data_IF_438402138103
#
_entry.id   IF_438402138103
#
_cell.length_a   1.000
_cell.length_b   1.000
_cell.length_c   1.000
_cell.angle_alpha   90.00
_cell.angle_beta   90.00
_cell.angle_gamma   90.00
#
_symmetry.space_group_name_H-M   'P 1'
#
loop_
_entity.id
_entity.type
_entity.pdbx_description
1 polymer ?
#
# COMPACT_ATOMS: atom_id res chain seq x y z
N UNK A 1 23.11 16.54 20.75
CA UNK A 1 21.89 15.69 20.00
C UNK A 1 22.14 14.76 20.77
N UNK A 2 20.34 14.10 21.26
CA UNK A 2 19.97 12.81 21.83
C UNK A 2 21.24 11.94 21.93
N UNK A 3 21.66 11.06 22.68
CA UNK A 3 22.34 10.11 21.95
C UNK A 3 20.77 8.75 21.36
N UNK A 4 19.75 8.98 21.88
CA UNK A 4 18.57 8.15 22.09
C UNK A 4 17.89 8.59 20.71
N UNK A 5 17.75 10.04 20.74
CA UNK A 5 17.74 10.21 19.18
C UNK A 5 18.65 9.51 17.48
N UNK A 6 19.73 9.99 17.66
CA UNK A 6 21.02 8.82 17.10
C UNK A 6 20.66 7.65 16.59
N UNK A 7 20.51 7.06 17.90
CA UNK A 7 20.13 5.41 18.02
C UNK A 7 19.07 5.25 16.89
N UNK A 8 18.05 5.78 17.60
CA UNK A 8 16.83 5.32 16.28
C UNK A 8 16.90 6.15 14.84
N UNK A 9 17.27 6.84 14.67
CA UNK A 9 18.10 7.78 13.68
C UNK A 9 18.95 6.58 13.36
N UNK A 10 19.96 5.89 13.34
CA UNK A 10 20.74 4.85 13.11
C UNK A 10 20.36 3.44 12.35
N UNK A 11 18.88 3.24 13.69
CA UNK A 11 18.06 1.81 13.60
C UNK A 11 17.36 2.17 12.28
N UNK A 12 16.33 3.04 12.16
CA UNK A 12 15.88 3.24 11.30
C UNK A 12 16.10 3.10 9.78
N UNK A 13 17.71 4.02 9.36
CA UNK A 13 18.59 3.72 8.00
C UNK A 13 19.35 2.32 8.41
N UNK A 14 19.58 1.56 9.30
CA UNK A 14 19.49 0.11 9.32
C UNK A 14 18.69 -0.69 8.89
N UNK A 15 17.80 -0.60 9.36
CA UNK A 15 16.18 -1.22 9.15
C UNK A 15 15.70 -1.00 7.55
N UNK A 16 15.93 0.19 7.24
CA UNK A 16 15.90 0.31 5.75
C UNK A 16 16.68 -0.05 4.60
N UNK A 17 17.69 0.21 4.92
CA UNK A 17 19.59 -0.48 4.13
C UNK A 17 18.76 -2.16 4.12
N UNK A 18 18.50 -2.90 5.26
CA UNK A 18 18.60 -3.78 5.80
C UNK A 18 17.35 -4.53 4.66
N UNK A 19 16.10 -3.84 4.91
CA UNK A 19 14.63 -4.40 4.15
C UNK A 19 15.22 -3.95 2.65
N UNK A 20 15.83 -3.05 1.84
CA UNK A 20 16.28 -3.19 0.58
C UNK A 20 16.96 -4.02 0.39
N UNK A 21 18.30 -4.74 1.57
CA UNK A 21 18.79 -5.21 0.99
C UNK A 21 18.60 -7.18 0.98
N UNK A 22 17.23 -7.19 1.55
CA UNK A 22 16.42 -8.43 1.61
C UNK A 22 15.72 -8.48 0.43
N UNK A 23 15.18 -7.58 0.14
CA UNK A 23 14.31 -7.25 -0.86
C UNK A 23 15.02 -7.46 -2.35
N UNK A 24 16.22 -6.79 -2.56
CA UNK A 24 17.16 -7.45 -3.52
C UNK A 24 17.62 -8.89 -3.23
N UNK A 25 18.54 -9.46 -2.49
CA UNK A 25 18.81 -10.51 -1.99
C UNK A 25 17.92 -11.51 -2.79
N UNK A 26 16.41 -11.06 -2.21
CA UNK A 26 15.71 -12.37 -2.73
C UNK A 26 14.80 -12.53 -4.10
N UNK A 27 15.49 -11.42 -4.52
CA UNK A 27 14.83 -11.55 -6.07
C UNK A 27 15.94 -12.42 -6.78
N UNK A 28 16.08 -13.48 -7.35
CA UNK A 28 16.46 -14.36 -8.31
C UNK A 28 17.12 -14.14 -9.61
N UNK A 29 16.21 -13.12 -10.10
CA UNK A 29 16.48 -12.36 -11.33
C UNK A 29 16.60 -11.00 -11.33
N UNK A 30 16.79 -10.40 -10.73
CA UNK A 30 17.78 -8.85 -10.21
C UNK A 30 19.02 -8.82 -11.32
N UNK A 31 18.88 -8.49 -12.25
CA UNK A 31 20.11 -8.08 -12.82
C UNK A 31 20.39 -6.67 -13.43
N UNK A 32 20.97 -6.07 -12.44
CA UNK A 32 21.36 -4.67 -12.83
C UNK A 32 21.92 -4.28 -14.00
N UNK A 33 22.52 -5.29 -14.91
CA UNK A 33 22.92 -5.10 -15.98
C UNK A 33 21.54 -5.01 -17.01
N UNK A 34 20.63 -5.87 -16.76
CA UNK A 34 19.43 -5.78 -17.75
C UNK A 34 18.25 -4.35 -17.32
N UNK A 35 18.99 -4.01 -16.35
CA UNK A 35 17.73 -2.77 -15.45
C UNK A 35 18.76 -1.72 -16.59
N UNK A 36 19.42 -1.20 -16.25
CA UNK A 36 20.96 -0.42 -16.95
C UNK A 36 20.50 -0.52 -18.45
N UNK A 37 20.78 -1.48 -19.32
CA UNK A 37 20.40 -1.65 -20.52
C UNK A 37 18.92 -1.25 -20.80
N UNK A 38 18.22 -1.76 -20.02
CA UNK A 38 16.44 -0.98 -20.72
C UNK A 38 16.41 0.68 -20.44
N UNK A 39 16.98 0.78 -19.28
CA UNK A 39 17.14 2.96 -18.74
C UNK A 39 17.91 3.13 -20.44
N UNK A 40 18.82 3.09 -20.59
CA UNK A 40 19.61 3.27 -21.96
C UNK A 40 18.62 3.33 -23.02
N UNK A 41 18.00 1.74 -23.07
CA UNK A 41 17.44 1.78 -24.85
C UNK A 41 16.29 2.31 -24.72
N UNK A 42 15.25 2.84 -23.15
CA UNK A 42 14.24 3.02 -23.63
C UNK A 42 13.40 4.28 -23.84
N UNK A 43 12.46 4.47 -24.36
CA UNK A 43 11.50 5.58 -24.99
C UNK A 43 11.71 6.65 -23.42
N UNK A 44 12.43 7.49 -23.28
CA UNK A 44 12.80 8.28 -21.66
C UNK A 44 11.29 8.97 -21.97
N UNK A 45 10.70 9.64 -22.75
CA UNK A 45 9.14 9.73 -22.20
C UNK A 45 8.02 9.31 -21.57
N UNK A 46 8.30 7.57 -22.56
CA UNK A 46 7.06 6.77 -21.26
C UNK A 46 8.23 6.35 -20.02
N UNK A 47 9.33 6.21 -19.95
CA UNK A 47 9.66 5.86 -18.44
C UNK A 47 9.37 7.24 -17.29
N UNK A 48 9.91 8.45 -18.34
CA UNK A 48 8.97 9.31 -17.08
C UNK A 48 7.84 9.11 -16.59
N UNK A 49 6.63 9.23 -17.59
CA UNK A 49 5.74 9.02 -17.21
C UNK A 49 5.32 7.68 -16.69
N UNK A 50 5.96 6.87 -16.76
CA UNK A 50 5.98 5.46 -15.50
C UNK A 50 6.27 5.97 -14.11
N UNK A 51 7.19 7.09 -13.79
CA UNK A 51 7.68 7.92 -12.94
C UNK A 51 6.78 8.77 -11.61
N UNK A 52 6.05 9.45 -13.14
CA UNK A 52 4.26 10.15 -12.68
C UNK A 52 3.62 9.12 -11.92
N UNK A 53 2.97 8.33 -12.92
CA UNK A 53 2.52 6.91 -12.30
C UNK A 53 2.97 6.31 -11.26
N UNK A 54 4.06 5.99 -11.01
CA UNK A 54 4.69 5.48 -9.53
C UNK A 54 4.55 6.91 -8.32
N UNK A 55 4.42 8.14 -8.43
CA UNK A 55 4.37 9.19 -7.59
C UNK A 55 3.10 9.33 -7.47
N UNK A 56 1.82 9.43 -8.58
CA UNK A 56 0.88 9.59 -8.70
C UNK A 56 0.08 8.21 -7.69
N UNK A 57 0.54 6.88 -7.47
CA UNK A 57 0.27 6.14 -6.66
C UNK A 57 0.34 6.35 -5.38
N UNK A 58 1.27 6.66 -4.97
CA UNK A 58 1.53 7.34 -3.79
C UNK A 58 0.75 8.52 -2.99
N UNK A 59 0.71 9.46 -4.03
CA UNK A 59 -0.16 11.04 -3.90
C UNK A 59 -1.61 10.54 -3.49
N UNK A 60 -2.14 9.81 -4.26
CA UNK A 60 -3.95 8.97 -4.35
C UNK A 60 -3.67 8.86 -3.22
N UNK A 61 -3.20 8.18 -2.48
CA UNK A 61 -3.34 7.24 -1.49
C UNK A 61 -2.88 8.43 -0.11
N UNK A 62 -2.16 8.91 0.20
CA UNK A 62 -1.83 10.13 0.92
C UNK A 62 -3.44 11.31 1.07
N UNK A 63 -3.58 11.66 -0.34
CA UNK A 63 -4.61 12.67 -0.58
C UNK A 63 -5.94 11.65 -0.01
N UNK A 64 -6.12 11.02 -0.24
CA UNK A 64 -7.44 10.17 0.66
C UNK A 64 -7.32 10.24 1.92
N UNK A 65 -6.40 10.05 2.34
CA UNK A 65 -6.50 10.21 4.05
C UNK A 65 -6.18 11.82 4.38
N UNK A 66 -6.02 12.46 3.46
CA UNK A 66 -6.15 14.32 3.83
C UNK A 66 -7.75 14.39 4.18
N UNK A 67 -8.16 13.86 2.76
CA UNK A 67 -9.80 14.29 2.65
C UNK A 67 -10.81 13.74 4.01
N UNK A 68 -10.25 12.66 4.34
CA UNK A 68 -10.96 12.48 5.76
C UNK A 68 -10.33 13.02 6.87
N UNK A 69 -9.30 13.09 7.00
CA UNK A 69 -8.43 14.16 7.69
C UNK A 69 -9.62 15.66 7.99
N UNK A 70 -9.56 16.29 7.15
CA UNK A 70 -10.01 17.22 7.08
C UNK A 70 -11.66 17.51 7.06
N UNK A 71 -12.43 16.12 6.63
CA UNK A 71 -13.52 16.02 7.14
C UNK A 71 -13.65 15.86 9.04
N UNK A 72 -12.87 14.88 9.68
CA UNK A 72 -12.77 15.49 11.06
C UNK A 72 -12.65 16.87 11.43
N UNK A 73 -12.64 17.77 10.51
CA UNK A 73 -12.08 18.92 11.15
C UNK A 73 -10.33 19.58 11.18
N UNK A 74 -9.82 18.50 11.30
CA UNK A 74 -8.16 18.44 11.06
C UNK A 74 -7.69 19.73 10.07
N UNK A 75 -6.77 20.37 10.09
CA UNK A 75 -6.02 21.40 8.96
C UNK A 75 -5.13 19.99 8.46
N UNK A 76 -5.02 19.62 7.36
CA UNK A 76 -3.77 18.78 6.62
C UNK A 76 -3.70 19.71 5.17
N UNK A 77 -2.07 19.63 4.84
CA UNK A 77 -2.27 20.01 3.62
C UNK A 77 -1.90 18.45 2.41
N UNK A 78 -1.28 18.32 0.85
CA UNK A 78 -1.35 17.49 0.30
C UNK A 78 -0.05 17.53 0.28
N UNK A 79 0.85 18.21 0.77
CA UNK A 79 2.37 17.47 1.22
C UNK A 79 1.62 16.67 2.31
N UNK A 80 1.48 16.74 3.69
CA UNK A 80 1.19 16.06 4.22
C UNK A 80 0.56 14.81 4.16
N UNK A 81 -0.24 14.63 3.21
CA UNK A 81 -1.20 13.92 3.06
C UNK A 81 0.34 12.51 2.05
N UNK A 82 0.96 13.24 0.81
CA UNK A 82 2.52 12.64 0.13
C UNK A 82 3.08 11.71 1.61
N UNK A 83 3.18 12.33 2.20
CA UNK A 83 3.98 12.08 3.34
C UNK A 83 3.32 10.61 4.18
N UNK A 84 1.53 10.82 4.46
CA UNK A 84 1.26 9.49 5.31
C UNK A 84 0.88 8.43 3.96
N UNK A 85 0.96 8.82 2.80
CA UNK A 85 0.66 7.91 2.05
C UNK A 85 2.15 7.08 1.74
N UNK A 86 3.31 7.82 1.70
CA UNK A 86 5.05 7.47 1.40
C UNK A 86 4.99 6.14 2.58
N UNK A 87 4.40 6.95 3.61
CA UNK A 87 4.68 5.82 4.65
C UNK A 87 4.16 4.84 4.72
N UNK A 88 2.55 4.80 4.22
CA UNK A 88 2.23 3.83 3.96
C UNK A 88 2.64 2.52 2.81
N UNK A 89 2.67 3.21 1.53
CA UNK A 89 3.58 2.40 0.39
C UNK A 89 5.18 1.94 0.89
N UNK A 90 5.89 2.55 2.06
CA UNK A 90 7.18 2.09 1.81
C UNK A 90 7.31 1.42 3.14
N UNK A 91 6.62 1.20 4.13
CA UNK A 91 6.05 -0.14 5.15
C UNK A 91 5.64 -0.84 5.12
N UNK A 92 4.49 -0.91 4.00
CA UNK A 92 3.78 -2.11 3.52
C UNK A 92 4.56 -2.82 2.97
N UNK A 93 5.63 -2.08 1.93
CA UNK A 93 6.28 -3.03 1.29
C UNK A 93 7.37 -3.69 2.05
N UNK A 94 7.81 -3.51 3.16
CA UNK A 94 8.98 -4.19 3.49
C UNK A 94 8.60 -4.89 4.58
N UNK A 95 7.24 -4.70 4.98
CA UNK A 95 6.39 -5.16 6.06
C UNK A 95 5.80 -6.59 6.04
N UNK A 96 5.87 -7.77 6.49
CA UNK A 96 4.80 -9.60 6.20
C UNK A 96 3.39 -8.91 6.39
N UNK A 97 2.62 -9.22 5.71
CA UNK A 97 1.40 -8.61 5.07
C UNK A 97 0.52 -7.28 5.12
N UNK A 98 2.22 -6.59 4.60
CA UNK A 98 2.02 -4.96 4.42
C UNK A 98 1.90 -4.60 5.74
N UNK A 99 1.62 -5.41 6.58
CA UNK A 99 1.07 -4.98 7.72
C UNK A 99 1.71 -3.28 8.83
N UNK A 100 2.74 -2.89 8.28
CA UNK A 100 3.81 -1.67 8.86
C UNK A 100 3.20 -0.73 7.82
N UNK A 101 2.25 -0.64 7.20
CA UNK A 101 1.80 0.54 6.28
C UNK A 101 0.86 1.46 7.02
N UNK A 102 0.12 0.95 7.68
CA UNK A 102 -1.54 1.89 8.03
C UNK A 102 -0.84 2.05 9.64
N UNK A 103 0.00 1.38 10.47
CA UNK A 103 0.67 2.17 11.84
C UNK A 103 1.58 3.11 11.25
N UNK A 104 2.03 3.36 10.60
CA UNK A 104 3.18 4.28 9.52
C UNK A 104 2.29 5.57 9.36
N UNK A 105 1.34 5.41 8.45
CA UNK A 105 0.93 6.33 8.24
C UNK A 105 0.28 7.10 9.81
N UNK A 106 -0.48 6.13 10.22
CA UNK A 106 -1.22 6.44 11.53
C UNK A 106 -0.33 7.52 12.74
N UNK A 107 1.24 7.18 12.54
CA UNK A 107 2.49 8.11 13.38
C UNK A 107 2.62 9.46 12.64
N UNK A 108 2.53 9.14 11.35
CA UNK A 108 2.93 10.72 10.93
C UNK A 108 1.78 11.46 11.10
N UNK A 109 0.03 11.00 11.04
CA UNK A 109 -1.06 11.42 10.87
C UNK A 109 -1.09 12.04 12.30
N UNK A 110 -0.62 11.31 13.97
CA UNK A 110 -0.81 11.86 15.18
C UNK A 110 0.11 12.55 15.62
N UNK A 111 1.26 13.09 14.58
CA UNK A 111 2.73 13.63 14.88
C UNK A 111 2.10 14.95 14.52
N UNK A 112 1.22 14.98 13.08
CA UNK A 112 0.31 16.27 12.55
C UNK A 112 -0.25 16.63 13.37
N UNK A 113 -0.75 16.25 14.68
CA UNK A 113 -2.07 16.95 15.34
C UNK A 113 -3.14 16.06 15.34
N UNK A 114 -3.67 14.90 14.51
CA UNK A 114 -4.32 13.94 13.98
C UNK A 114 -4.73 13.26 15.71
N UNK A 115 -5.85 13.39 16.58
CA UNK A 115 -6.02 12.61 17.33
C UNK A 115 -6.16 11.00 16.98
N UNK A 116 -5.66 9.77 17.94
CA UNK A 116 -5.10 8.68 17.34
C UNK A 116 -6.05 7.51 16.95
N UNK A 117 -8.01 8.37 17.69
CA UNK A 117 -9.16 7.62 17.01
C UNK A 117 -9.53 8.08 15.71
N UNK A 118 -8.95 9.76 15.49
CA UNK A 118 -9.20 9.86 13.91
C UNK A 118 -8.70 9.38 12.89
N UNK A 119 -7.19 9.34 13.20
CA UNK A 119 -6.53 8.42 12.54
C UNK A 119 -6.51 7.16 11.87
N UNK A 120 -7.06 6.10 13.24
CA UNK A 120 -7.50 4.67 12.73
C UNK A 120 -9.22 4.73 12.18
N UNK A 121 -9.78 5.53 12.14
CA UNK A 121 -10.94 5.74 11.63
C UNK A 121 -10.81 5.91 10.26
N UNK A 122 -10.00 7.02 10.22
CA UNK A 122 -9.47 7.21 8.63
C UNK A 122 -8.73 6.33 7.80
N UNK A 123 -8.11 6.03 8.42
CA UNK A 123 -7.15 4.77 7.83
C UNK A 123 -8.35 3.08 7.78
N UNK A 124 -8.81 2.84 9.22
CA UNK A 124 -9.73 1.96 8.26
C UNK A 124 -11.27 1.79 7.04
N UNK A 125 -11.71 3.38 7.32
CA UNK A 125 -12.12 3.82 5.86
C UNK A 125 -11.16 3.99 4.80
N UNK A 126 -10.38 3.76 4.37
CA UNK A 126 -8.89 4.26 3.29
C UNK A 126 -8.67 2.28 3.11
N UNK A 127 -8.92 1.72 3.70
CA UNK A 127 -8.76 0.29 3.79
C UNK A 127 -9.40 -0.76 2.70
N UNK A 128 -11.02 -0.15 3.69
CA UNK A 128 -12.49 -0.41 2.78
C UNK A 128 -12.47 0.06 1.39
N UNK A 129 -12.11 1.33 1.31
CA UNK A 129 -12.16 1.59 -0.15
C UNK A 129 -11.14 1.32 -1.05
N UNK A 130 -9.91 1.40 -0.83
CA UNK A 130 -8.94 0.77 -1.19
C UNK A 130 -9.22 -1.10 -1.80
N UNK A 131 -9.74 -1.41 -0.96
CA UNK A 131 -9.88 -3.16 -0.91
C UNK A 131 -10.89 -3.21 -2.33
N UNK A 132 -12.06 -2.42 -2.06
CA UNK A 132 -13.24 -1.96 -2.95
C UNK A 132 -13.01 -1.87 -4.54
N UNK A 133 -12.25 -0.85 -4.13
CA UNK A 133 -11.75 -0.62 -5.73
C UNK A 133 -10.75 -1.21 -6.38
N UNK A 134 -10.03 -2.25 -5.81
CA UNK A 134 -9.05 -3.40 -6.52
C UNK A 134 -9.97 -4.39 -6.81
N UNK A 135 -10.90 -4.87 -5.93
CA UNK A 135 -12.26 -5.42 -5.92
C UNK A 135 -13.30 -5.42 -7.67
N UNK A 136 -13.51 -3.92 -7.46
CA UNK A 136 -13.83 -3.68 -8.79
C UNK A 136 -13.54 -3.53 -10.51
N UNK A 137 -12.08 -3.00 -10.04
CA UNK A 137 -11.41 -2.87 -10.89
C UNK A 137 -10.54 -4.62 -11.99
N UNK A 138 -10.40 -4.94 -10.80
CA UNK A 138 -10.35 -6.69 -10.69
C UNK A 138 -11.50 -7.19 -11.66
N UNK A 139 -12.85 -7.07 -10.86
CA UNK A 139 -14.15 -7.78 -11.89
C UNK A 139 -14.10 -6.80 -12.85
N UNK A 140 -13.67 -6.24 -13.21
CA UNK A 140 -14.55 -5.22 -14.86
C UNK A 140 -12.95 -5.96 -15.67
N UNK A 141 -11.80 -6.10 -14.98
CA UNK A 141 -11.07 -6.85 -15.74
C UNK A 141 -11.00 -8.03 -15.80
N UNK A 142 -11.97 -9.06 -14.88
CA UNK A 142 -12.51 -10.46 -15.40
C UNK A 142 -13.02 -10.49 -16.44
N UNK A 143 -14.39 -9.39 -16.49
CA UNK A 143 -15.18 -8.94 -17.35
C UNK A 143 -15.01 -8.82 -18.85
N UNK A 144 -13.83 -8.09 -19.25
CA UNK A 144 -14.02 -7.56 -20.22
C UNK A 144 -12.50 -8.26 -21.12
N UNK A 145 -12.16 -9.04 -20.16
CA UNK A 145 -10.42 -9.42 -20.46
C UNK A 145 -10.51 -10.98 -19.71
N UNK A 146 -11.72 -11.78 -19.54
CA UNK A 146 -11.84 -12.83 -19.78
C UNK A 146 -10.30 -14.02 -20.32
N UNK A 147 -10.42 -14.08 -21.54
CA UNK A 147 -9.40 -14.91 -22.07
C UNK A 147 -8.02 -14.58 -21.34
N UNK A 148 -7.49 -13.10 -20.90
CA UNK A 148 -6.29 -13.41 -20.55
C UNK A 148 -6.34 -14.35 -18.80
N UNK A 149 -7.14 -14.24 -18.44
CA UNK A 149 -7.50 -15.13 -17.28
C UNK A 149 -7.39 -16.54 -17.33
N UNK A 150 -8.13 -16.63 -18.20
CA UNK A 150 -8.37 -18.25 -18.72
C UNK A 150 -6.67 -19.18 -19.26
N UNK A 151 -6.03 -17.96 -19.79
CA UNK A 151 -4.55 -18.10 -20.34
C UNK A 151 -3.49 -18.57 -19.27
N UNK A 152 -3.79 -18.28 -18.09
CA UNK A 152 -2.60 -18.19 -16.72
C UNK A 152 -2.95 -19.90 -16.36
N UNK A 153 -1.81 -20.33 -16.25
CA UNK A 153 -1.71 -21.36 -15.36
C UNK A 153 -2.73 -21.84 -14.23
N UNK A 154 -2.95 -23.34 -14.16
CA UNK A 154 -3.87 -23.55 -12.95
C UNK A 154 -3.75 -22.86 -11.53
N UNK A 155 -2.32 -22.79 -11.60
CA UNK A 155 -1.63 -22.26 -9.78
C UNK A 155 -1.82 -20.87 -9.63
N UNK A 156 -1.28 -19.84 -11.10
CA UNK A 156 -2.04 -18.79 -10.63
C UNK A 156 -3.29 -18.49 -10.70
N UNK A 157 -4.24 -19.14 -11.54
CA UNK A 157 -5.49 -19.02 -11.24
C UNK A 157 -6.55 -18.76 -9.65
N UNK A 158 -5.54 -20.21 -9.14
CA UNK A 158 -5.89 -20.71 -7.95
C UNK A 158 -5.51 -19.58 -7.14
N UNK A 159 -4.25 -18.63 -7.01
CA UNK A 159 -3.78 -17.88 -6.05
C UNK A 159 -4.82 -16.50 -6.64
N UNK A 160 -5.10 -16.08 -7.99
CA UNK A 160 -6.05 -14.99 -8.24
C UNK A 160 -7.26 -15.01 -7.89
N UNK A 161 -7.86 -16.02 -7.90
CA UNK A 161 -9.51 -16.47 -6.98
C UNK A 161 -9.31 -16.44 -5.44
N UNK A 162 -8.57 -17.17 -4.90
CA UNK A 162 -8.52 -17.09 -3.54
C UNK A 162 -8.06 -15.80 -3.00
N UNK A 163 -7.24 -14.90 -3.84
CA UNK A 163 -6.59 -13.57 -3.13
C UNK A 163 -8.25 -12.75 -3.36
N UNK A 164 -9.39 -12.65 -4.30
CA UNK A 164 -10.36 -12.11 -4.62
C UNK A 164 -11.51 -12.55 -3.12
N UNK A 165 -11.42 -14.19 -3.32
CA UNK A 165 -11.98 -14.21 -1.50
C UNK A 165 -11.46 -13.57 -0.41
N UNK A 166 -10.17 -13.93 -0.05
CA UNK A 166 -9.37 -13.00 1.12
C UNK A 166 -9.83 -11.09 0.41
N UNK A 167 -9.41 -11.10 -0.28
CA UNK A 167 -10.34 -9.42 -0.33
C UNK A 167 -11.62 -9.04 0.33
N UNK A 168 -12.71 -9.91 -0.61
CA UNK A 168 -13.60 -9.64 -0.06
C UNK A 168 -14.05 -10.09 2.19
N UNK A 169 -13.31 -11.05 2.33
CA UNK A 169 -13.23 -11.13 3.43
C UNK A 169 -12.35 -9.88 4.82
N UNK A 170 -11.46 -9.50 4.46
CA UNK A 170 -10.36 -8.62 4.58
C UNK A 170 -11.47 -7.20 4.41
N UNK A 171 -12.46 -6.74 3.40
CA UNK A 171 -13.37 -5.51 3.44
C UNK A 171 -14.13 -5.66 4.44
N UNK A 172 -14.95 -7.32 4.96
CA UNK A 172 -15.90 -7.30 5.74
C UNK A 172 -15.49 -7.38 6.83
N UNK A 173 -14.42 -7.14 7.43
CA UNK A 173 -13.75 -7.49 8.46
C UNK A 173 -13.14 -6.03 8.81
N UNK A 174 -12.47 -5.09 7.84
CA UNK A 174 -12.52 -3.56 7.76
C UNK A 174 -13.55 -3.18 8.36
N UNK A 175 -14.91 -3.52 7.44
CA UNK A 175 -15.93 -2.62 8.00
C UNK A 175 -16.87 -2.87 8.94
N UNK A 176 -16.75 -4.32 9.59
CA UNK A 176 -16.94 -4.74 11.07
C UNK A 176 -15.96 -4.04 12.25
N UNK A 177 -15.14 -3.90 11.75
CA UNK A 177 -14.17 -2.95 12.73
C UNK A 177 -14.65 -1.77 13.03
N UNK A 178 -14.55 -1.34 11.79
CA UNK A 178 -15.13 0.31 12.09
C UNK A 178 -16.79 0.61 12.18
N UNK A 179 -17.64 -0.52 12.10
CA UNK A 179 -18.30 -0.63 12.47
C UNK A 179 -19.27 -0.72 14.13
N UNK A 180 -18.33 -1.59 14.25
CA UNK A 180 -18.62 -2.39 16.04
C UNK A 180 -17.14 -2.01 17.21
N UNK A 181 -17.04 -0.96 17.51
CA UNK A 181 -15.82 -0.16 18.00
C UNK A 181 -15.62 -1.62 19.54
N UNK A 182 -16.80 -2.43 19.73
CA UNK A 182 -16.62 -3.02 20.55
C UNK A 182 -15.99 -3.98 20.46
N UNK A 183 -15.24 -4.96 18.88
CA UNK A 183 -14.69 -5.61 18.33
C UNK A 183 -13.31 -5.08 18.67
N UNK A 184 -12.88 -3.68 18.40
CA UNK A 184 -11.70 -3.29 18.64
C UNK A 184 -11.23 -2.82 19.52
N UNK A 185 -12.71 -2.92 20.56
CA UNK A 185 -12.31 -2.87 22.21
C UNK A 185 -11.68 -3.87 22.63
N UNK A 186 -12.40 -4.73 22.21
CA UNK A 186 -12.12 -6.27 22.74
C UNK A 186 -10.69 -6.86 22.04
N UNK A 187 -10.13 -6.52 21.06
CA UNK A 187 -9.22 -6.67 20.46
C UNK A 187 -7.96 -6.20 21.52
N UNK A 188 -8.23 -4.79 21.71
CA UNK A 188 -7.28 -4.48 22.45
C UNK A 188 -7.26 -4.82 23.95
N UNK A 189 -7.87 -5.20 24.39
CA UNK A 189 -7.98 -5.06 25.69
C UNK A 189 -7.45 -6.71 26.15
N UNK A 190 -7.71 -7.57 24.97
CA UNK A 190 -7.04 -8.64 24.75
C UNK A 190 -5.70 -8.77 24.82
N UNK A 191 -4.98 -7.77 24.02
CA UNK A 191 -3.48 -7.53 23.77
C UNK A 191 -2.57 -7.06 25.59
N UNK A 192 -4.00 -6.12 26.07
CA UNK A 192 -3.38 -5.56 27.08
C UNK A 192 -3.10 -6.71 28.01
N UNK A 193 -4.36 -7.55 28.11
CA UNK A 193 -4.27 -8.50 29.05
C UNK A 193 -2.94 -9.52 28.88
N UNK A 194 -2.59 -9.83 27.45
CA UNK A 194 -1.26 -10.50 27.09
C UNK A 194 -0.44 -9.66 27.99
N UNK A 195 -0.25 -8.63 27.76
CA UNK A 195 1.02 -7.50 27.82
C UNK A 195 0.99 -7.76 29.25
N UNK A 196 0.14 -7.37 30.08
CA UNK A 196 0.63 -7.84 31.49
C UNK A 196 0.96 -9.26 32.00
N UNK A 197 0.32 -10.36 31.22
CA UNK A 197 0.58 -11.71 31.74
C UNK A 197 2.10 -12.25 31.15
N UNK A 198 2.95 -11.09 30.21
CA UNK A 198 4.47 -11.55 29.94
C UNK A 198 5.14 -10.47 30.81
N UNK A 199 4.25 -9.35 31.58
CA UNK A 199 4.66 -8.59 32.72
C UNK A 199 5.82 -7.35 31.95
N UNK A 200 5.52 -7.02 30.81
CA UNK A 200 5.63 -6.00 29.62
C UNK A 200 5.18 -4.46 30.58
N UNK A 201 3.69 -4.74 31.10
CA UNK A 201 3.08 -3.44 31.53
C UNK A 201 2.38 -3.87 32.99
N UNK A 202 2.94 -2.58 33.79
CA UNK A 202 2.95 -3.18 35.40
C UNK A 202 1.39 -2.43 35.98
N UNK A 203 0.77 -1.83 35.10
CA UNK A 203 -0.69 -0.64 35.38
C UNK A 203 -1.70 -0.96 34.24
N UNK A 204 -2.07 -2.66 33.68
CA UNK A 204 -3.83 -2.71 32.39
C UNK A 204 -4.12 -1.76 32.92
N UNK A 205 -4.49 -1.60 34.01
CA UNK A 205 -6.22 -0.55 34.73
C UNK A 205 -5.83 0.70 34.20
N UNK A 206 -5.07 1.33 34.67
CA UNK A 206 -5.02 2.77 33.95
C UNK A 206 -5.25 2.98 32.16
N UNK A 207 -4.96 1.90 31.72
CA UNK A 207 -4.71 1.86 30.24
C UNK A 207 -5.94 1.22 29.51
N UNK A 208 -6.84 0.60 30.43
CA UNK A 208 -8.18 0.16 29.88
C UNK A 208 -9.28 1.22 30.27
N UNK A 209 -9.14 2.18 31.30
CA UNK A 209 -9.86 3.13 31.51
C UNK A 209 -9.46 4.29 30.36
N UNK A 210 -8.47 4.34 29.62
CA UNK A 210 -7.74 5.55 28.92
C UNK A 210 -8.40 4.86 27.48
N UNK A 211 -8.55 3.22 27.09
CA UNK A 211 -8.96 2.62 25.99
C UNK A 211 -10.43 2.88 26.16
N UNK A 212 -11.16 2.86 27.00
CA UNK A 212 -12.35 3.01 26.78
C UNK A 212 -12.94 4.31 26.91
N UNK A 213 -12.21 5.56 27.09
CA UNK A 213 -12.90 6.37 26.86
C UNK A 213 -12.38 7.04 25.44
N UNK A 214 -10.98 6.29 25.31
CA UNK A 214 -10.53 6.45 23.33
C UNK A 214 -11.81 5.63 22.33
N UNK A 215 -12.51 4.47 22.86
CA UNK A 215 -13.34 3.67 22.30
C UNK A 215 -14.31 4.44 22.31
N UNK A 216 -14.64 5.44 23.24
CA UNK A 216 -16.11 6.19 22.68
C UNK A 216 -15.93 6.90 21.87
N UNK A 217 -14.58 7.96 21.65
CA UNK A 217 -14.35 8.92 20.74
C UNK A 217 -14.62 8.63 19.28
N UNK A 218 -13.70 6.66 19.55
CA UNK A 218 -13.65 6.47 18.09
C UNK A 218 -14.89 6.57 17.65
N UNK A 219 -15.93 5.40 18.18
CA UNK A 219 -17.40 5.11 17.76
C UNK A 219 -18.16 6.51 17.62
N UNK A 220 -17.55 7.57 18.20
CA UNK A 220 -18.71 8.97 17.92
C UNK A 220 -17.73 9.69 16.51
N UNK A 221 -16.24 8.97 16.49
CA UNK A 221 -15.82 9.63 15.24
C UNK A 221 -16.14 8.33 14.08
N UNK A 222 -16.92 7.53 13.85
CA UNK A 222 -17.03 6.30 13.12
C UNK A 222 -18.25 7.03 12.31
N UNK A 223 -19.48 7.18 13.43
CA UNK A 223 -20.86 7.23 13.54
C UNK A 223 -21.31 8.83 12.62
N UNK A 224 -20.14 9.42 12.65
CA UNK A 224 -20.61 11.06 11.84
C UNK A 224 -19.99 10.65 10.53
N UNK A 225 -19.31 9.64 9.98
CA UNK A 225 -19.43 9.18 8.92
C UNK A 225 -20.56 8.78 7.78
N UNK A 226 -21.29 8.70 8.96
CA UNK A 226 -22.92 7.01 8.64
C UNK A 226 -23.68 8.58 8.01
N UNK A 227 -24.48 7.95 6.61
CA UNK A 227 -24.55 8.66 6.13
C UNK A 227 -24.04 9.61 4.70
N UNK A 228 -22.73 10.30 5.00
CA UNK A 228 -21.79 10.79 4.52
C UNK A 228 -21.50 10.07 3.32
N UNK A 229 -22.36 9.96 2.20
CA UNK A 229 -22.46 8.93 1.10
C UNK A 229 -21.53 9.57 -0.14
N UNK A 230 -21.53 11.03 0.10
CA UNK A 230 -20.38 11.84 -0.81
C UNK A 230 -18.74 11.73 -0.80
N UNK A 231 -18.79 11.94 0.72
CA UNK A 231 -17.56 11.67 1.42
C UNK A 231 -16.74 10.34 0.92
N UNK A 232 -17.53 9.45 0.94
CA UNK A 232 -17.52 7.56 0.88
C UNK A 232 -16.97 7.52 -0.71
N UNK A 233 -18.02 8.01 -1.74
CA UNK A 233 -18.01 7.90 -2.93
C UNK A 233 -16.35 8.82 -3.78
N UNK A 234 -16.20 9.91 -2.85
CA UNK A 234 -14.60 10.71 -2.84
C UNK A 234 -13.39 9.77 -2.49
N UNK A 235 -13.54 9.26 -1.55
CA UNK A 235 -12.66 8.23 -1.25
C UNK A 235 -12.09 7.68 -1.97
N UNK A 236 -13.65 6.63 -2.12
CA UNK A 236 -13.56 5.41 -2.98
C UNK A 236 -13.29 5.82 -4.63
N UNK A 237 -13.32 7.05 -5.45
CA UNK A 237 -12.62 7.44 -6.68
C UNK A 237 -11.15 7.73 -6.22
N UNK A 238 -10.63 8.14 -4.79
CA UNK A 238 -8.83 8.86 -5.09
C UNK A 238 -8.41 7.27 -4.79
N UNK A 239 -8.99 6.26 -4.27
CA UNK A 239 -8.75 4.92 -4.25
C UNK A 239 -8.58 4.03 -5.60
N UNK A 240 -9.29 4.87 -6.32
CA UNK A 240 -9.45 3.89 -7.77
C UNK A 240 -8.29 4.52 -8.63
N UNK A 241 -7.85 6.05 -8.51
CA UNK A 241 -7.02 6.79 -9.59
C UNK A 241 -5.93 6.43 -8.84
N UNK A 242 -5.15 5.80 -7.70
CA UNK A 242 -4.21 5.16 -7.06
C UNK A 242 -4.28 3.96 -7.45
N UNK A 243 -5.17 2.86 -7.55
CA UNK A 243 -5.17 1.61 -8.49
C UNK A 243 -4.74 2.05 -9.79
N UNK A 244 -5.12 2.89 -10.71
CA UNK A 244 -5.45 3.27 -12.56
C UNK A 244 -3.81 3.61 -12.14
N UNK A 245 -3.53 4.54 -11.31
CA UNK A 245 -1.82 5.11 -11.24
C UNK A 245 -0.98 3.55 -11.41
N UNK A 246 -1.15 2.80 -10.36
CA UNK A 246 -0.46 1.94 -10.18
C UNK A 246 -0.09 0.49 -11.46
N UNK A 247 -1.45 0.74 -12.28
CA UNK A 247 -1.89 -0.39 -13.53
C UNK A 247 -0.91 0.19 -14.33
N UNK A 248 -1.21 1.64 -14.48
CA UNK A 248 -0.38 2.65 -15.72
C UNK A 248 0.82 2.34 -15.42
N UNK A 249 2.06 2.34 -14.68
CA UNK A 249 3.39 1.98 -14.70
C UNK A 249 3.44 0.83 -15.19
N UNK A 250 3.09 -0.43 -15.38
CA UNK A 250 3.30 -1.19 -16.49
C UNK A 250 2.96 -0.93 -17.69
N UNK A 251 2.10 -0.31 -18.02
CA UNK A 251 1.33 0.04 -19.26
C UNK A 251 2.77 0.75 -20.03
N UNK A 252 2.99 1.89 -19.24
CA UNK A 252 3.96 2.76 -19.72
C UNK A 252 5.32 2.24 -20.21
N UNK A 253 6.11 1.19 -18.98
CA UNK A 253 6.81 0.45 -19.08
C UNK A 253 6.68 -0.27 -20.43
N UNK A 254 5.44 -0.89 -20.97
CA UNK A 254 5.68 -1.65 -22.02
C UNK A 254 5.75 -0.59 -23.58
N UNK A 255 5.18 0.36 -23.06
CA UNK A 255 5.24 1.59 -24.34
C UNK A 255 6.59 1.89 -24.65
N UNK A 256 7.66 1.94 -22.88
CA UNK A 256 8.51 2.67 -23.28
C UNK A 256 9.95 1.44 -24.09
N UNK A 257 9.34 0.44 -23.94
CA UNK A 257 9.66 -0.65 -24.64
C UNK A 257 9.31 -0.81 -25.83
N UNK A 258 8.83 -0.23 -26.44
CA UNK A 258 8.14 -0.33 -27.84
C UNK A 258 7.06 -1.55 -28.19
N UNK A 259 6.50 -2.66 -27.57
CA UNK A 259 5.74 -3.32 -27.20
C UNK A 259 4.21 -3.11 -27.84
N UNK A 260 3.66 -1.74 -27.92
CA UNK A 260 2.69 -1.39 -28.52
C UNK A 260 1.30 -1.35 -27.52
N UNK A 261 0.15 -0.17 -28.10
CA UNK A 261 -0.30 0.01 -26.99
C UNK A 261 -1.18 -1.26 -26.64
N UNK A 262 -1.86 -2.08 -27.64
CA UNK A 262 -2.62 -3.46 -27.14
C UNK A 262 -2.26 -4.15 -26.18
N UNK A 263 -0.64 -4.47 -26.38
CA UNK A 263 0.26 -5.03 -25.42
C UNK A 263 0.20 -4.50 -24.08
N UNK A 264 0.13 -3.36 -23.74
CA UNK A 264 0.18 -2.41 -22.59
C UNK A 264 -0.89 -2.44 -22.19
N UNK A 265 -2.09 -2.40 -22.70
CA UNK A 265 -3.35 -2.44 -22.06
C UNK A 265 -3.66 -3.95 -21.63
N UNK A 266 -3.01 -5.22 -22.07
CA UNK A 266 -3.07 -6.19 -21.57
C UNK A 266 -2.34 -6.74 -20.47
N UNK A 267 -1.04 -5.91 -20.40
CA UNK A 267 -0.19 -6.46 -19.29
C UNK A 267 -0.80 -5.27 -17.87
N UNK A 268 -1.35 -4.75 -18.18
CA UNK A 268 -2.03 -2.92 -16.92
C UNK A 268 -3.39 -4.48 -16.50
N UNK A 269 -3.87 -5.20 -17.19
CA UNK A 269 -5.20 -6.46 -16.77
C UNK A 269 -4.46 -7.31 -16.40
N UNK A 270 -3.30 -7.86 -16.86
CA UNK A 270 -2.28 -8.69 -16.17
C UNK A 270 -1.79 -8.40 -14.83
N UNK A 271 -1.29 -6.82 -14.21
CA UNK A 271 -0.99 -6.54 -13.38
C UNK A 271 -1.88 -6.30 -12.37
N UNK A 272 -3.44 -6.58 -12.53
CA UNK A 272 -4.63 -6.34 -11.86
C UNK A 272 -4.45 -7.68 -11.19
N UNK A 273 -4.38 -8.72 -11.81
CA UNK A 273 -4.93 -10.27 -11.82
C UNK A 273 -3.85 -10.17 -10.69
N UNK A 274 -2.43 -10.09 -10.84
CA UNK A 274 -1.36 -10.16 -9.97
C UNK A 274 -1.12 -9.31 -8.64
N UNK A 275 -2.17 -8.01 -8.63
CA UNK A 275 -2.51 -7.54 -7.43
C UNK A 275 -3.42 -8.39 -6.41
N UNK A 276 -4.71 -9.41 -7.39
CA UNK A 276 -5.61 -9.67 -6.67
C UNK A 276 -5.14 -10.47 -5.84
N UNK A 277 -3.98 -11.93 -6.88
CA UNK A 277 -3.70 -13.16 -6.26
C UNK A 277 -2.50 -12.85 -5.01
N UNK A 278 -1.79 -11.51 -5.26
CA UNK A 278 -0.40 -11.51 -4.66
C UNK A 278 -1.17 -10.92 -3.43
N UNK A 279 -1.80 -10.06 -2.80
CA UNK A 279 -2.22 -9.41 -1.73
C UNK A 279 -2.38 -10.20 -0.50
N UNK A 280 -2.87 -11.33 -1.04
CA UNK A 280 -3.35 -12.11 0.48
C UNK A 280 -1.42 -13.24 0.86
N UNK A 281 -0.71 -12.52 0.37
CA UNK A 281 0.51 -13.62 0.95
C UNK A 281 1.12 -12.87 1.84
N UNK A 282 1.77 -13.86 3.11
CA UNK A 282 2.08 -13.27 4.02
C UNK A 282 3.82 -12.75 4.08
N UNK A 283 4.23 -12.21 2.78
CA UNK A 283 5.83 -12.44 2.57
C UNK A 283 6.05 -10.68 2.39
N UNK A 284 6.86 -10.33 2.53
CA UNK A 284 7.22 -8.91 2.03
C UNK A 284 6.82 -8.69 0.63
N UNK A 285 6.33 -7.42 0.18
CA UNK A 285 6.17 -7.44 -1.53
C UNK A 285 5.58 -8.58 -1.74
N UNK A 286 5.25 -9.60 -1.43
CA UNK A 286 4.27 -10.94 -2.01
C UNK A 286 5.46 -11.69 -3.16
N UNK A 287 7.01 -11.57 -2.84
CA UNK A 287 7.86 -11.87 -3.53
C UNK A 287 7.49 -13.12 -3.70
N UNK A 288 7.90 -13.74 -4.84
CA UNK A 288 8.52 -15.11 -5.56
C UNK A 288 6.34 -14.94 -6.04
N UNK A 289 5.43 -14.92 -4.96
CA UNK A 289 4.05 -15.40 -5.58
C UNK A 289 3.89 -14.39 -6.50
N UNK A 290 3.95 -13.02 -6.34
CA UNK A 290 3.24 -12.07 -7.86
C UNK A 290 4.48 -12.09 -8.43
N UNK A 291 5.25 -12.42 -8.48
CA UNK A 291 6.63 -12.44 -9.58
C UNK A 291 6.44 -13.89 -10.57
N UNK A 292 5.66 -14.77 -9.55
CA UNK A 292 5.30 -16.02 -10.82
C UNK A 292 4.19 -16.14 -11.44
N UNK A 293 2.93 -15.26 -10.70
CA UNK A 293 1.74 -14.86 -11.34
C UNK A 293 2.24 -13.95 -12.40
N UNK A 294 2.78 -13.07 -12.36
CA UNK A 294 3.44 -11.57 -13.34
C UNK A 294 4.03 -12.67 -14.86
N UNK A 295 5.15 -13.35 -14.33
CA UNK A 295 6.08 -14.25 -15.22
C UNK A 295 5.16 -15.45 -15.86
N UNK A 296 4.32 -15.43 -15.34
CA UNK A 296 2.85 -16.47 -16.09
C UNK A 296 1.63 -15.80 -16.84
N UNK A 297 1.57 -14.66 -16.54
CA UNK A 297 0.86 -13.56 -17.17
C UNK A 297 1.61 -13.36 -18.27
N UNK A 298 3.03 -12.93 -18.38
CA UNK A 298 3.70 -11.89 -19.29
C UNK A 298 3.69 -12.89 -20.26
N UNK A 299 4.41 -14.55 -20.31
CA UNK A 299 4.62 -15.12 -21.44
C UNK A 299 3.32 -15.15 -22.50
N UNK A 300 2.24 -14.85 -22.29
CA UNK A 300 0.99 -14.63 -23.14
C UNK A 300 1.67 -13.50 -23.98
N UNK A 301 2.30 -12.49 -24.04
CA UNK A 301 1.94 -11.47 -24.63
C UNK A 301 3.77 -11.42 -25.23
N UNK A 302 4.89 -11.71 -24.28
CA UNK A 302 5.78 -11.77 -24.77
C UNK A 302 6.89 -12.91 -24.78
N UNK A 303 6.49 -14.23 -24.59
CA UNK A 303 7.00 -15.37 -24.72
C UNK A 303 8.18 -15.41 -23.94
N UNK A 304 9.21 -15.78 -24.22
CA UNK A 304 10.67 -15.94 -23.77
C UNK A 304 10.85 -15.07 -22.73
N UNK A 305 10.30 -13.52 -23.55
CA UNK A 305 11.52 -12.44 -22.72
C UNK A 305 10.03 -12.56 -21.40
N UNK A 306 9.43 -13.04 -20.55
CA UNK A 306 7.99 -12.38 -19.85
C UNK A 306 9.08 -12.04 -18.58
N UNK A 307 10.36 -12.86 -17.91
CA UNK A 307 11.09 -12.79 -17.19
C UNK A 307 11.90 -11.35 -16.68
N UNK A 308 12.31 -11.06 -18.17
CA UNK A 308 12.93 -9.77 -18.72
C UNK A 308 12.06 -8.91 -18.28
N UNK A 309 10.86 -8.46 -18.93
CA UNK A 309 9.87 -7.68 -18.90
C UNK A 309 8.95 -7.53 -17.84
N UNK A 310 8.93 -8.44 -16.68
CA UNK A 310 8.75 -8.69 -14.91
C UNK A 310 9.83 -7.89 -14.03
N UNK A 311 10.65 -8.25 -14.57
CA UNK A 311 11.77 -7.52 -13.69
C UNK A 311 11.51 -6.04 -14.17
N UNK A 312 11.61 -5.78 -15.32
CA UNK A 312 11.20 -3.74 -15.59
C UNK A 312 10.06 -3.93 -14.78
N UNK A 313 9.16 -4.53 -15.01
CA UNK A 313 7.79 -3.87 -14.45
C UNK A 313 7.70 -3.97 -13.11
N UNK A 314 8.43 -4.66 -12.46
CA UNK A 314 8.91 -4.99 -10.92
C UNK A 314 9.78 -3.69 -10.54
N UNK A 315 10.48 -3.43 -11.42
CA UNK A 315 11.94 -2.57 -11.25
C UNK A 315 10.96 -0.80 -10.63
N UNK A 316 9.86 -0.79 -11.49
CA UNK A 316 9.44 0.42 -11.43
C UNK A 316 8.11 0.75 -10.17
N UNK A 317 6.95 -0.46 -10.50
CA UNK A 317 5.98 -0.99 -10.24
C UNK A 317 6.22 -0.78 -8.07
N UNK A 318 7.13 -1.93 -7.95
CA UNK A 318 7.86 -1.93 -6.61
C UNK A 318 9.07 -1.56 -6.07
N UNK A 319 10.13 -1.69 -6.59
CA UNK A 319 11.47 -0.89 -6.12
C UNK A 319 11.13 0.73 -6.45
N UNK A 320 10.68 1.11 -7.37
CA UNK A 320 10.54 2.41 -7.46
C UNK A 320 9.84 3.21 -6.84
N UNK A 321 8.42 2.63 -6.34
CA UNK A 321 7.86 2.75 -5.58
C UNK A 321 8.13 2.62 -3.96
N UNK A 322 9.10 2.11 -3.65
CA UNK A 322 9.66 2.09 -2.39
C UNK A 322 10.86 2.56 -2.44
N UNK A 323 11.56 2.87 -3.27
CA UNK A 323 12.73 4.24 -3.18
C UNK A 323 12.26 5.74 -3.33
N UNK A 324 11.25 5.78 -3.84
CA UNK A 324 10.17 7.39 -4.46
C UNK A 324 9.75 7.71 -2.53
N UNK A 325 8.78 6.34 -1.98
CA UNK A 325 8.37 6.57 -0.72
C UNK A 325 9.57 6.88 0.62
N UNK A 326 10.95 6.48 0.35
CA UNK A 326 11.51 6.68 1.50
C UNK A 326 11.77 7.83 1.35
N UNK A 327 12.46 8.35 -0.38
CA UNK A 327 12.56 9.85 -0.25
C UNK A 327 11.64 10.73 0.20
N UNK A 328 10.43 10.62 -0.13
CA UNK A 328 9.22 11.51 0.26
C UNK A 328 8.59 11.38 1.80
N UNK A 329 9.16 10.18 2.97
CA UNK A 329 9.54 10.25 4.38
C UNK A 329 10.52 10.70 4.76
N UNK A 330 11.54 11.13 3.73
CA UNK A 330 13.20 11.67 4.76
C UNK A 330 13.03 12.96 4.46
N UNK A 331 12.21 13.33 2.96
CA UNK A 331 12.08 15.09 3.16
C UNK A 331 10.84 15.26 4.04
N UNK A 332 10.39 14.78 4.41
CA UNK A 332 8.81 14.82 5.28
C UNK A 332 9.24 15.39 6.40
N UNK A 333 10.40 14.04 7.00
CA UNK A 333 10.50 14.68 8.31
C UNK A 333 11.29 15.68 8.29
N UNK A 334 12.40 15.85 7.75
CA UNK A 334 13.26 16.75 7.68
C UNK A 334 12.64 18.48 7.84
N UNK A 335 11.95 18.54 6.59
CA UNK A 335 10.71 19.62 6.62
C UNK A 335 9.97 19.75 8.24
N UNK A 336 9.53 18.77 8.56
CA UNK A 336 8.71 18.80 10.24
C UNK A 336 9.51 19.11 11.16
N UNK A 337 11.00 18.48 11.14
CA UNK A 337 11.76 18.57 12.07
C UNK A 337 12.43 20.89 12.57
N UNK A 338 12.35 21.24 11.06
CA UNK A 338 12.33 22.70 11.04
C UNK A 338 11.26 23.55 11.99
N UNK A 339 10.04 22.88 11.21
CA UNK A 339 9.28 24.05 11.60
C UNK A 339 9.08 23.70 13.29
N UNK A 340 9.48 22.31 13.71
CA UNK A 340 9.36 22.07 15.41
C UNK A 340 10.30 22.83 16.12
N UNK A 341 11.58 23.90 15.41
CA UNK A 341 12.31 24.56 16.00
C UNK A 341 12.08 26.19 16.05
#
# INVERSE_FOLDING_TARGET
MDRKKIFWAIASVFIAILSIWTVVSQSKHFSFEILMSFIRNANKGWLFMSFVCTFGFIWFEGFALVRMARHFGYKTSAIDGTVYGGADVYFSAITPSASGGQPASAYFMIRDGIPGYAATVALLINLVMYTLSLLTIGLLCMIFKYPLLKNFSGISRIFIYWGIVVLIFLALVFYMLLRKGSILYSICDSLIRLLEKIHIIRHGDRLRIKLKNTMKEYQECSNSITGQTGLLIEIFFWNIMQRVSQLLVSFMIFMAVGEGVNKAVDVSVIQCFVAMGSNCVPIPGAMGVADYIMIDGFKQLVGSNAANMELLCRGMTFYGSVITSAVIILIGYIIRKKVAK
#
